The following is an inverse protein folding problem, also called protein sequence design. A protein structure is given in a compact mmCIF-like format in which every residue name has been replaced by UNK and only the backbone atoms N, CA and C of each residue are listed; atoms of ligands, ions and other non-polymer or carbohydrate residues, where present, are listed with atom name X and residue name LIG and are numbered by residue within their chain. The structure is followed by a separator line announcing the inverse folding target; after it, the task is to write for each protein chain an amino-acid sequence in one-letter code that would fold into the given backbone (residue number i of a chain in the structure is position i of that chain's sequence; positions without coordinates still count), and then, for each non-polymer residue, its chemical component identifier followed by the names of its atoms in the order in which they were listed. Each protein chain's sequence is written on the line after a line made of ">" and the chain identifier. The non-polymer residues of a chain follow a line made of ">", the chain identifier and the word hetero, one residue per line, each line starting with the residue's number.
data_IF_111360358477
#
_entry.id   IF_111360358477
#
_cell.length_a   1.000
_cell.length_b   1.000
_cell.length_c   1.000
_cell.angle_alpha   90.00
_cell.angle_beta   90.00
_cell.angle_gamma   90.00
#
_symmetry.space_group_name_H-M   'P 1'
#
loop_
_entity.id
_entity.type
_entity.pdbx_description
1 polymer ?
#
# COMPACT_ATOMS: atom_id res chain seq x y z
N UNK A 1 15.17 -17.14 2.63
CA UNK A 1 13.27 -17.58 2.66
C UNK A 1 13.25 -17.03 1.79
N UNK A 2 12.13 -17.37 1.01
CA UNK A 2 11.24 -16.29 -0.26
C UNK A 2 10.36 -15.84 0.31
N UNK A 3 9.67 -14.79 0.05
CA UNK A 3 8.66 -14.09 -0.09
C UNK A 3 7.91 -13.16 -0.77
N UNK A 4 6.51 -13.98 -1.28
CA UNK A 4 6.19 -13.36 -2.06
C UNK A 4 5.15 -12.44 -1.52
N UNK A 5 5.26 -11.13 -2.43
CA UNK A 5 4.93 -9.52 -1.83
C UNK A 5 3.17 -9.54 -2.72
N UNK A 6 2.08 -8.94 -2.84
CA UNK A 6 0.84 -8.62 -3.25
C UNK A 6 0.86 -7.37 -3.04
N UNK A 7 0.35 -6.57 -3.98
CA UNK A 7 -0.21 -5.24 -3.71
C UNK A 7 -1.29 -4.93 -4.44
N UNK A 8 -2.32 -4.50 -4.19
CA UNK A 8 -3.84 -4.16 -5.36
C UNK A 8 -4.58 -2.90 -5.01
N UNK A 9 -3.59 -2.28 -4.06
CA UNK A 9 -4.63 -1.26 -3.37
C UNK A 9 -4.83 -0.01 -4.16
N UNK A 10 -4.11 0.16 -5.46
CA UNK A 10 -4.67 1.17 -5.82
C UNK A 10 -4.72 0.85 -7.52
N UNK A 11 -5.38 1.85 -8.77
CA UNK A 11 -5.15 1.22 -10.02
C UNK A 11 -4.01 0.32 -10.71
N UNK A 12 -3.19 0.08 -9.86
CA UNK A 12 -1.91 -0.72 -10.03
C UNK A 12 -2.13 -2.02 -9.51
N UNK A 13 -1.52 -3.00 -9.97
CA UNK A 13 -1.66 -4.57 -9.13
C UNK A 13 0.32 -4.95 -9.11
N UNK A 14 1.21 -4.84 -8.61
CA UNK A 14 2.48 -5.52 -7.82
C UNK A 14 2.64 -6.57 -7.12
N UNK A 15 3.35 -7.38 -8.10
CA UNK A 15 3.91 -8.16 -7.41
C UNK A 15 5.11 -8.58 -7.45
N UNK A 16 6.00 -9.19 -5.97
CA UNK A 16 7.13 -9.24 -5.98
C UNK A 16 7.75 -10.47 -5.47
N UNK A 17 9.02 -11.11 -5.85
CA UNK A 17 9.85 -12.41 -5.18
C UNK A 17 10.82 -11.98 -4.65
N UNK A 18 11.13 -12.23 -3.32
CA UNK A 18 12.41 -11.32 -2.83
C UNK A 18 12.87 -11.76 -1.62
N UNK A 19 13.94 -12.20 -1.23
CA UNK A 19 14.71 -12.48 0.17
C UNK A 19 15.19 -11.43 1.34
N UNK A 20 15.80 -11.84 2.23
CA UNK A 20 16.69 -10.77 3.04
C UNK A 20 17.67 -10.27 2.67
N UNK A 21 18.05 -10.72 1.32
CA UNK A 21 19.50 -10.40 0.91
C UNK A 21 19.35 -9.62 -0.25
N UNK A 22 17.77 -9.94 -1.20
CA UNK A 22 18.21 -9.65 -2.71
C UNK A 22 16.49 -9.53 -3.02
N UNK A 23 15.92 -8.72 -3.91
CA UNK A 23 15.10 -8.42 -5.05
C UNK A 23 15.00 -9.58 -5.82
N UNK A 24 13.93 -10.51 -6.36
CA UNK A 24 14.22 -11.86 -7.02
C UNK A 24 13.68 -11.33 -8.11
N UNK A 25 13.00 -9.91 -7.77
CA UNK A 25 12.09 -9.92 -9.40
C UNK A 25 10.49 -9.43 -8.49
N UNK A 26 10.24 -8.18 -9.72
CA UNK A 26 8.76 -7.69 -9.16
C UNK A 26 8.34 -7.31 -10.70
N UNK A 27 6.65 -7.14 -10.84
CA UNK A 27 6.32 -7.08 -12.26
C UNK A 27 5.20 -5.97 -11.45
N UNK A 28 5.03 -4.84 -11.78
CA UNK A 28 3.70 -3.53 -11.95
C UNK A 28 3.21 -3.16 -12.78
N UNK A 29 1.76 -3.92 -13.21
CA UNK A 29 0.65 -3.57 -13.63
C UNK A 29 -0.46 -2.52 -13.68
N UNK A 30 -0.38 -1.67 -14.50
CA UNK A 30 -1.42 -0.43 -14.00
C UNK A 30 -2.42 -0.95 -15.41
N UNK A 31 -3.77 -0.44 -15.20
CA UNK A 31 -5.38 -0.27 -16.38
C UNK A 31 -5.76 -1.79 -16.48
N UNK A 32 -5.65 -3.08 -15.49
CA UNK A 32 -6.31 -4.56 -16.07
C UNK A 32 -7.28 -4.41 -14.88
N UNK A 33 -7.62 -5.53 -14.78
CA UNK A 33 -8.33 -6.01 -13.86
C UNK A 33 -7.57 -6.84 -12.63
N UNK A 34 -7.84 -6.46 -11.52
CA UNK A 34 -6.82 -6.82 -10.52
C UNK A 34 -6.78 -8.69 -10.60
N UNK A 35 -7.82 -9.12 -10.78
CA UNK A 35 -7.99 -10.59 -10.57
C UNK A 35 -7.48 -11.32 -11.51
N UNK A 36 -7.37 -10.70 -12.94
CA UNK A 36 -6.58 -11.30 -13.91
C UNK A 36 -4.95 -10.73 -14.12
N UNK A 37 -4.70 -9.07 -13.44
CA UNK A 37 -3.29 -9.16 -13.36
C UNK A 37 -2.86 -10.13 -12.26
N UNK A 38 -3.27 -10.24 -11.52
CA UNK A 38 -2.30 -10.73 -9.80
C UNK A 38 -1.65 -12.68 -10.65
N UNK A 39 -3.26 -13.10 -11.20
CA UNK A 39 -2.26 -14.71 -11.86
C UNK A 39 -1.98 -14.28 -12.63
N UNK A 40 -2.22 -14.12 -13.49
CA UNK A 40 -1.16 -13.67 -15.06
C UNK A 40 0.24 -13.10 -14.62
N UNK A 41 0.57 -12.13 -13.87
CA UNK A 41 1.68 -11.87 -13.38
C UNK A 41 2.33 -12.50 -12.71
N UNK A 42 2.10 -13.07 -11.58
CA UNK A 42 2.36 -14.35 -10.61
C UNK A 42 3.32 -15.27 -11.27
N UNK A 43 2.49 -16.06 -11.98
CA UNK A 43 2.88 -16.86 -13.63
C UNK A 43 4.03 -16.39 -14.05
N UNK A 44 3.88 -15.49 -14.94
CA UNK A 44 4.68 -14.74 -15.24
C UNK A 44 5.82 -14.40 -14.55
N UNK A 45 6.26 -14.10 -13.37
CA UNK A 45 6.92 -13.45 -12.59
C UNK A 45 7.90 -15.17 -11.99
N UNK A 46 7.30 -15.97 -11.56
CA UNK A 46 8.01 -17.24 -11.17
C UNK A 46 8.40 -17.83 -12.58
N UNK A 47 7.84 -18.16 -13.96
CA UNK A 47 8.21 -18.60 -14.61
C UNK A 47 10.15 -17.34 -15.30
N UNK A 48 10.20 -16.29 -15.23
CA UNK A 48 11.17 -15.28 -15.56
C UNK A 48 12.05 -16.12 -14.30
N UNK A 49 12.00 -15.88 -13.07
CA UNK A 49 12.73 -16.64 -11.97
C UNK A 49 13.14 -17.56 -11.83
N UNK A 50 12.26 -18.60 -12.59
CA UNK A 50 12.65 -20.07 -12.03
C UNK A 50 11.85 -20.65 -10.85
N UNK A 51 11.72 -19.98 -10.60
CA UNK A 51 11.15 -20.21 -8.95
C UNK A 51 9.87 -21.08 -8.85
N UNK A 52 9.75 -22.16 -8.49
CA UNK A 52 8.36 -22.83 -8.02
C UNK A 52 7.41 -22.24 -7.00
N UNK A 53 6.41 -22.13 -7.12
CA UNK A 53 5.45 -21.58 -6.02
C UNK A 53 5.76 -22.73 -4.65
N UNK A 54 5.95 -23.69 -4.44
CA UNK A 54 6.33 -24.51 -3.83
C UNK A 54 7.76 -23.69 -2.84
N UNK A 55 8.14 -23.17 -4.11
CA UNK A 55 9.12 -22.45 -2.64
C UNK A 55 9.24 -21.28 -1.98
N UNK A 56 8.08 -20.74 -2.51
CA UNK A 56 7.72 -19.61 -1.43
C UNK A 56 7.40 -20.28 0.27
N UNK A 57 8.17 -19.59 1.20
CA UNK A 57 8.17 -19.57 2.71
C UNK A 57 7.02 -18.60 3.37
N UNK A 58 6.93 -17.60 2.92
CA UNK A 58 5.59 -16.79 3.11
C UNK A 58 5.31 -15.67 2.34
N UNK A 59 4.34 -15.06 2.77
CA UNK A 59 3.59 -13.92 1.67
C UNK A 59 3.43 -12.56 2.74
N UNK A 60 3.17 -11.71 1.73
CA UNK A 60 2.85 -9.98 2.14
C UNK A 60 1.88 -9.41 1.06
N UNK A 61 1.02 -9.47 2.40
CA UNK A 61 -0.45 -8.69 1.73
C UNK A 61 -0.23 -7.24 1.99
N UNK A 62 -0.61 -6.46 1.07
CA UNK A 62 -1.44 -4.99 1.04
C UNK A 62 -2.43 -4.73 1.52
N UNK A 63 -2.56 -4.56 3.07
CA UNK A 63 -4.06 -4.84 3.25
C UNK A 63 -4.87 -3.71 3.77
N UNK A 64 -3.84 -2.34 2.81
CA UNK A 64 -4.53 -1.19 2.50
C UNK A 64 -3.75 0.07 3.60
N UNK A 65 -4.90 1.16 3.31
CA UNK A 65 -5.73 1.40 3.15
C UNK A 65 -5.93 2.03 1.14
N UNK A 66 -6.99 1.81 0.47
CA UNK A 66 -6.53 1.52 -0.69
C UNK A 66 -8.45 1.40 -1.34
N UNK A 67 -8.28 1.68 -2.59
CA UNK A 67 -9.71 0.77 -3.60
C UNK A 67 -10.39 -0.33 -3.14
N UNK A 68 -11.47 -0.48 -2.35
CA UNK A 68 -12.31 -1.61 -2.37
C UNK A 68 -12.12 -2.44 -2.64
N UNK A 69 -12.17 -2.96 -4.33
CA UNK A 69 -12.41 -3.77 -4.62
C UNK A 69 -11.15 -4.65 -5.06
N UNK A 70 -9.87 -3.62 -5.15
CA UNK A 70 -8.12 -4.23 -5.66
C UNK A 70 -7.82 -4.96 -4.26
N UNK A 71 -8.35 -4.28 -2.99
CA UNK A 71 -7.70 -4.36 -1.67
C UNK A 71 -8.37 -6.19 -1.53
N UNK A 72 -9.76 -6.39 -2.00
CA UNK A 72 -10.07 -7.47 -1.37
C UNK A 72 -9.75 -8.61 -2.57
N UNK A 73 -9.33 -8.18 -4.04
CA UNK A 73 -8.59 -9.14 -4.66
C UNK A 73 -7.02 -9.35 -4.03
N UNK A 74 -6.55 -8.62 -3.64
CA UNK A 74 -4.97 -9.12 -2.97
C UNK A 74 -4.96 -9.36 -1.97
N UNK A 75 -6.13 -9.21 -0.98
CA UNK A 75 -6.17 -9.74 0.47
C UNK A 75 -6.51 -11.73 0.14
N UNK A 76 -7.89 -11.72 -0.46
CA UNK A 76 -8.31 -13.60 -0.46
C UNK A 76 -7.35 -14.05 -1.39
N UNK A 77 -6.72 -13.45 -2.36
CA UNK A 77 -5.54 -14.13 -3.14
C UNK A 77 -4.19 -14.67 -2.57
N UNK A 78 -3.74 -13.56 -1.38
CA UNK A 78 -2.89 -13.81 -0.79
C UNK A 78 -3.07 -14.96 0.30
N UNK A 79 -3.96 -14.66 1.02
CA UNK A 79 -4.46 -15.59 2.17
C UNK A 79 -4.99 -17.53 1.73
N UNK A 80 -5.70 -17.12 -0.25
CA UNK A 80 -5.86 -18.43 -0.47
C UNK A 80 -4.07 -19.35 -1.04
N UNK A 81 -2.95 -18.17 -1.41
CA UNK A 81 -1.81 -18.72 -1.44
C UNK A 81 -1.15 -19.08 -0.26
N UNK A 82 -1.43 -18.82 0.89
CA UNK A 82 -0.88 -18.83 2.35
C UNK A 82 -1.68 -19.58 3.14
N UNK A 83 -2.35 -20.59 2.37
CA UNK A 83 -3.55 -21.65 3.27
C UNK A 83 -2.60 -22.81 2.53
N UNK A 84 -2.90 -22.74 0.64
CA UNK A 84 -2.48 -23.87 0.18
C UNK A 84 -1.24 -24.16 0.33
N UNK A 85 -0.20 -23.09 0.55
CA UNK A 85 1.48 -23.19 0.50
C UNK A 85 1.30 -23.73 2.24
N UNK A 86 0.52 -23.45 3.59
CA UNK A 86 1.15 -22.93 4.61
C UNK A 86 1.78 -22.90 4.98
N UNK A 87 2.14 -21.46 4.86
CA UNK A 87 3.22 -20.60 5.09
C UNK A 87 2.99 -19.42 5.68
N UNK A 88 3.31 -18.86 6.44
CA UNK A 88 3.04 -17.15 7.20
C UNK A 88 2.50 -16.30 6.53
N UNK A 89 1.77 -15.53 6.91
CA UNK A 89 1.10 -14.32 6.04
C UNK A 89 1.43 -13.15 6.70
N UNK A 90 2.02 -11.80 6.41
CA UNK A 90 1.97 -10.40 7.28
C UNK A 90 1.26 -9.70 6.24
N UNK A 91 0.43 -8.80 6.96
CA UNK A 91 -0.58 -7.69 5.94
C UNK A 91 0.18 -6.35 6.51
N UNK A 92 0.18 -5.47 5.25
CA UNK A 92 1.62 -4.56 5.52
C UNK A 92 0.49 -2.99 4.90
N UNK A 93 0.58 -1.91 5.49
CA UNK A 93 -0.24 -0.84 5.15
C UNK A 93 0.55 -0.49 3.86
N UNK A 94 -0.41 0.26 2.73
CA UNK A 94 0.07 0.55 1.92
C UNK A 94 0.50 1.73 1.65
N UNK A 95 0.21 2.05 2.57
CA UNK A 95 1.26 4.07 3.33
C UNK A 95 2.35 3.63 4.13
N UNK A 96 2.19 2.81 4.65
CA UNK A 96 3.87 2.07 4.84
C UNK A 96 4.61 1.70 4.05
N UNK A 97 4.24 0.69 3.04
CA UNK A 97 4.93 0.36 1.75
C UNK A 97 5.22 1.80 0.88
N UNK A 98 4.72 3.17 0.60
CA UNK A 98 4.85 4.19 0.00
C UNK A 98 5.84 4.86 0.65
N UNK A 99 5.56 4.86 2.11
CA UNK A 99 7.09 5.54 2.71
C UNK A 99 8.31 4.80 2.76
N UNK A 100 7.77 3.99 2.87
CA UNK A 100 9.15 3.09 2.92
C UNK A 100 10.09 2.85 1.78
N UNK A 101 9.37 3.09 0.37
CA UNK A 101 10.13 3.63 -0.83
C UNK A 101 10.82 4.54 -1.31
N UNK A 102 10.44 5.43 -0.01
CA UNK A 102 11.57 6.56 -0.84
C UNK A 102 11.99 6.80 0.51
N UNK A 103 12.28 5.65 1.49
CA UNK A 103 12.99 6.17 2.84
C UNK A 103 14.43 7.13 3.00
N UNK A 104 15.30 6.82 1.90
CA UNK A 104 16.00 7.08 1.75
C UNK A 104 16.14 8.56 1.89
N UNK A 105 15.60 9.47 2.74
CA UNK A 105 15.86 11.31 2.45
C UNK A 105 15.72 11.83 4.18
N UNK A 106 15.82 12.84 4.20
CA UNK A 106 15.88 13.28 5.54
C UNK A 106 14.51 14.00 6.00
N UNK A 107 13.58 13.92 4.86
CA UNK A 107 13.09 14.78 4.49
C UNK A 107 11.42 14.10 5.77
N UNK A 108 10.35 14.85 6.37
CA UNK A 108 9.51 13.92 6.32
C UNK A 108 8.73 12.83 5.34
N UNK A 109 7.88 12.38 5.29
CA UNK A 109 7.48 11.56 3.68
C UNK A 109 5.57 11.80 3.96
N UNK A 110 5.02 12.25 3.66
CA UNK A 110 3.68 12.45 3.72
C UNK A 110 3.40 11.32 2.03
N UNK A 111 3.05 9.85 2.54
CA UNK A 111 2.31 9.17 1.85
C UNK A 111 0.83 9.26 1.53
N UNK A 112 0.27 9.35 0.71
CA UNK A 112 -0.54 9.80 0.14
C UNK A 112 -1.66 9.16 -1.46
N UNK A 113 -2.50 8.37 -1.08
CA UNK A 113 -3.35 7.31 -2.34
C UNK A 113 -4.77 7.86 -2.26
N UNK A 114 -5.27 8.23 -4.32
CA UNK A 114 -6.11 8.84 -4.28
C UNK A 114 -7.35 7.74 -3.51
N UNK A 115 -8.09 8.79 -2.66
CA UNK A 115 -9.43 7.80 -2.54
C UNK A 115 -10.09 8.00 -2.94
N UNK A 116 -10.39 8.85 -4.08
CA UNK A 116 -11.72 9.25 -5.14
C UNK A 116 -12.33 10.14 -4.61
N UNK A 117 -13.04 10.37 -5.08
CA UNK A 117 -14.19 11.65 -4.78
C UNK A 117 -13.53 12.84 -3.98
N UNK A 118 -12.16 13.28 -4.27
CA UNK A 118 -11.68 14.36 -4.27
C UNK A 118 -10.99 14.31 -2.39
N UNK A 119 -10.79 12.92 -2.52
CA UNK A 119 -10.18 12.75 -1.08
C UNK A 119 -8.68 11.76 -1.18
N UNK A 120 -8.39 12.03 -0.29
CA UNK A 120 -7.13 11.41 0.36
C UNK A 120 -7.00 10.24 1.26
N UNK A 121 -6.34 9.19 1.26
CA UNK A 121 -5.92 8.32 2.54
C UNK A 121 -4.39 9.11 2.34
N UNK A 122 -3.86 9.29 3.74
CA UNK A 122 -2.48 9.65 3.90
C UNK A 122 -2.07 9.46 5.69
N UNK A 123 -0.72 9.52 5.29
CA UNK A 123 -0.08 9.48 6.87
C UNK A 123 1.10 10.20 6.20
N UNK A 124 1.86 10.60 7.51
CA UNK A 124 3.08 11.34 7.54
C UNK A 124 3.98 10.99 8.40
N UNK A 125 5.23 10.27 8.55
CA UNK A 125 6.65 9.44 8.25
C UNK A 125 7.81 10.12 8.60
N UNK A 126 7.87 9.78 9.64
CA UNK A 126 9.64 10.24 9.74
C UNK A 126 10.61 8.95 9.27
N UNK A 127 11.73 9.30 8.54
CA UNK A 127 12.89 8.39 8.36
C UNK A 127 13.37 8.01 9.22
N UNK A 128 13.43 7.11 9.57
CA UNK A 128 14.78 6.32 10.67
C UNK A 128 15.50 5.17 9.59
N UNK A 129 16.56 4.98 10.35
CA UNK A 129 17.84 4.10 9.99
C UNK A 129 17.27 2.42 10.12
N UNK A 130 16.79 1.89 8.63
CA UNK A 130 16.56 0.80 8.18
C UNK A 130 14.91 1.21 7.69
N UNK A 131 14.41 1.73 7.97
CA UNK A 131 12.76 2.08 7.59
C UNK A 131 12.26 3.38 7.74
N UNK A 132 11.38 3.52 8.62
CA UNK A 132 10.26 4.35 8.67
C UNK A 132 9.15 4.43 9.95
N UNK A 133 9.27 5.18 10.38
CA UNK A 133 8.18 5.89 11.85
C UNK A 133 6.71 6.41 11.47
N UNK A 134 5.98 6.38 11.48
CA UNK A 134 4.41 6.99 11.63
C UNK A 134 4.56 8.46 12.28
N UNK A 135 4.70 9.58 11.91
CA UNK A 135 4.33 10.47 12.87
C UNK A 135 2.81 11.12 12.97
N UNK A 136 1.88 10.56 12.03
CA UNK A 136 0.52 10.60 12.50
C UNK A 136 -0.21 9.37 11.71
N UNK A 137 -1.51 9.31 12.75
CA UNK A 137 -2.04 8.33 12.34
C UNK A 137 -3.25 8.21 10.64
N UNK A 138 -2.98 7.03 10.19
CA UNK A 138 -3.43 6.71 8.90
C UNK A 138 -4.77 7.83 8.63
N UNK A 139 -5.48 8.39 7.70
CA UNK A 139 -6.48 9.46 7.80
C UNK A 139 -7.17 9.38 6.73
N UNK A 140 -8.28 9.88 6.64
CA UNK A 140 -8.94 9.97 4.85
C UNK A 140 -9.53 11.61 5.14
N UNK A 141 -9.53 12.25 4.27
CA UNK A 141 -10.56 13.42 3.91
C UNK A 141 -9.45 14.35 2.75
N UNK A 142 -10.71 15.89 2.61
CA UNK A 142 -9.66 16.36 1.44
C UNK A 142 -8.50 16.51 1.44
N UNK A 143 -7.56 17.34 0.06
CA UNK A 143 -6.11 17.53 0.30
C UNK A 143 -5.74 18.82 1.05
N UNK A 144 -6.90 19.59 1.58
CA UNK A 144 -6.48 20.56 2.73
C UNK A 144 -6.60 20.49 4.15
N UNK A 145 -6.86 18.88 4.10
CA UNK A 145 -6.48 17.99 5.79
C UNK A 145 -5.35 18.08 5.77
N UNK A 146 -4.45 17.09 4.28
CA UNK A 146 -3.26 17.11 4.74
C UNK A 146 -2.00 18.43 4.53
N UNK A 147 -2.33 19.02 3.70
CA UNK A 147 -1.97 20.50 3.61
C UNK A 147 -1.72 21.38 5.38
N UNK A 148 -2.89 21.30 5.62
CA UNK A 148 -3.19 21.97 7.34
C UNK A 148 -2.03 21.20 8.01
N UNK A 149 -2.28 20.09 7.84
CA UNK A 149 -1.07 18.51 8.77
C UNK A 149 0.20 19.01 8.47
N UNK A 150 0.62 19.40 7.24
CA UNK A 150 1.81 19.22 6.68
C UNK A 150 2.39 20.98 7.09
N UNK A 151 1.44 21.71 7.04
CA UNK A 151 1.46 23.32 7.88
C UNK A 151 2.09 23.21 9.19
N UNK A 152 1.17 22.39 9.78
CA UNK A 152 1.89 22.47 11.83
C UNK A 152 3.20 21.30 12.57
N UNK A 153 3.12 20.94 10.91
CA UNK A 153 4.63 20.16 11.44
C UNK A 153 5.33 20.85 11.08
N UNK A 154 5.49 21.78 9.92
CA UNK A 154 6.26 23.37 9.38
C UNK A 154 7.63 22.63 9.47
N UNK A 155 7.75 21.28 8.85
CA UNK A 155 9.14 20.90 8.25
C UNK A 155 8.93 20.15 6.90
N UNK A 156 9.94 20.35 6.14
CA UNK A 156 10.58 19.86 4.93
C UNK A 156 10.09 18.49 4.68
N UNK A 157 9.28 17.90 3.44
CA UNK A 157 8.39 17.48 3.20
C UNK A 157 8.48 16.32 1.75
N UNK A 158 9.05 14.92 1.55
CA UNK A 158 8.76 14.38 0.33
C UNK A 158 7.32 14.07 0.21
N UNK A 159 6.89 14.54 -0.47
CA UNK A 159 5.38 13.73 -0.67
C UNK A 159 5.22 12.43 -1.98
N UNK A 160 4.99 11.85 -1.38
CA UNK A 160 5.02 10.35 -2.29
C UNK A 160 3.86 9.65 -2.60
N UNK A 161 3.49 9.37 -3.37
CA UNK A 161 1.90 8.30 -4.10
C UNK A 161 1.27 8.96 -4.71
N UNK A 162 0.16 8.30 -5.72
CA UNK A 162 -0.62 9.05 -6.45
C UNK A 162 -1.67 9.90 -6.03
N UNK A 163 -2.16 9.98 -4.80
CA UNK A 163 -3.04 10.99 -4.03
C UNK A 163 -1.54 12.67 -4.24
N UNK A 164 -0.52 12.23 -4.02
CA UNK A 164 0.12 13.36 -3.75
C UNK A 164 0.22 14.05 -5.18
N UNK A 165 0.45 13.11 -6.50
CA UNK A 165 0.56 13.44 -7.62
C UNK A 165 -0.73 14.23 -8.44
N UNK A 166 -1.74 13.50 -8.09
CA UNK A 166 -3.25 13.86 -8.12
C UNK A 166 -3.29 15.68 -7.74
N UNK A 167 -3.36 16.04 -6.64
CA UNK A 167 -3.39 17.00 -5.69
C UNK A 167 -1.83 17.85 -5.31
N UNK A 168 -1.00 17.65 -6.70
CA UNK A 168 0.42 18.73 -6.76
C UNK A 168 -0.11 20.18 -6.06
N UNK A 169 -0.53 20.47 -6.77
CA UNK A 169 -0.78 22.17 -6.75
C UNK A 169 -1.20 22.21 -5.21
N UNK A 170 -2.01 22.05 -4.71
CA UNK A 170 -2.54 22.07 -3.51
C UNK A 170 -1.52 22.08 -2.35
N UNK A 171 -1.04 20.86 -2.18
CA UNK A 171 0.53 20.45 -1.99
C UNK A 171 1.93 21.78 -2.19
N UNK A 172 1.80 21.72 -3.51
CA UNK A 172 2.54 23.41 -3.19
C UNK A 172 2.47 24.44 -2.87
N UNK A 173 1.23 24.99 -2.96
CA UNK A 173 0.97 25.86 -1.93
C UNK A 173 1.76 26.28 -0.69
N UNK A 174 2.55 24.89 -0.14
CA UNK A 174 2.98 25.14 1.09
C UNK A 174 4.41 25.74 0.74
N UNK A 175 4.58 26.10 -0.29
CA UNK A 175 5.57 26.56 -1.52
C UNK A 175 7.00 25.55 -1.37
N UNK A 176 7.98 26.58 -1.24
CA UNK A 176 9.39 25.12 -1.17
C UNK A 176 9.60 24.01 0.23
N UNK A 177 8.86 23.89 0.80
CA UNK A 177 8.99 23.27 1.80
C UNK A 177 8.33 21.58 1.47
N UNK A 178 7.17 21.73 0.27
CA UNK A 178 6.80 20.08 -0.02
C UNK A 178 7.60 19.86 -1.81
N UNK A 179 8.37 19.03 -1.51
CA UNK A 179 9.16 17.97 -2.67
C UNK A 179 8.11 17.37 -3.43
N UNK A 180 7.83 16.75 -4.44
CA UNK A 180 7.24 15.76 -5.06
C UNK A 180 8.07 14.60 -5.50
N UNK A 181 7.65 13.03 -5.01
CA UNK A 181 8.77 11.73 -5.52
C UNK A 181 8.48 11.70 -6.67
N UNK A 182 9.42 11.10 -7.23
CA UNK A 182 9.14 10.58 -9.06
C UNK A 182 8.08 9.82 -9.09
N UNK A 183 7.35 10.10 -10.24
CA UNK A 183 6.64 9.51 -10.91
C UNK A 183 6.79 7.55 -10.85
N UNK A 184 7.20 7.32 -10.70
CA UNK A 184 7.95 5.51 -10.23
C UNK A 184 7.66 5.53 -8.58
N UNK A 185 7.37 6.45 -8.43
CA UNK A 185 6.71 5.71 -6.58
C UNK A 185 5.07 6.53 -6.49
N UNK A 186 4.45 6.32 -7.84
CA UNK A 186 2.96 6.88 -7.50
C UNK A 186 2.35 5.88 -6.38
N UNK A 187 2.83 4.68 -6.66
CA UNK A 187 2.09 3.30 -6.16
C UNK A 187 3.08 2.69 -5.01
N UNK A 188 2.15 1.65 -4.62
CA UNK A 188 2.50 1.01 -3.39
C UNK A 188 3.31 0.01 -4.34
N UNK A 189 4.87 -0.49 -3.79
CA UNK A 189 5.83 -1.37 -4.53
C UNK A 189 5.48 -2.57 -3.91
N UNK A 190 4.99 -4.41 -4.53
CA UNK A 190 5.12 -5.68 -3.87
C UNK A 190 6.34 -5.94 -3.06
N UNK A 191 8.00 -5.51 -3.52
CA UNK A 191 8.95 -5.58 -3.18
C UNK A 191 9.06 -4.77 -1.87
N UNK A 192 8.36 -3.39 -1.44
CA UNK A 192 8.43 -2.74 -0.33
C UNK A 192 7.39 -3.58 1.19
N UNK A 193 6.63 -4.05 0.20
CA UNK A 193 5.61 -5.50 1.34
C UNK A 193 6.24 -6.51 1.76
N UNK A 194 7.44 -6.67 0.64
CA UNK A 194 8.22 -7.54 0.89
C UNK A 194 9.49 -7.52 2.36
N UNK A 195 9.74 -6.13 1.94
CA UNK A 195 10.64 -5.64 2.89
C UNK A 195 10.79 -5.57 4.32
N UNK A 196 9.25 -4.90 4.04
CA UNK A 196 8.58 -4.75 5.76
C UNK A 196 8.01 -5.92 6.51
N UNK A 197 7.48 -7.21 5.59
CA UNK A 197 7.25 -8.36 5.73
C UNK A 197 8.24 -9.24 6.03
N UNK A 198 9.25 -9.47 5.97
CA UNK A 198 10.61 -10.65 6.08
C UNK A 198 10.51 -10.33 7.82
N UNK A 199 11.20 -9.36 8.00
CA UNK A 199 11.59 -9.29 9.48
C UNK A 199 10.53 -9.84 10.69
N UNK A 200 9.49 -9.53 10.15
CA UNK A 200 8.17 -10.26 10.90
C UNK A 200 8.26 -11.64 10.86
N UNK A 201 8.10 -11.81 9.21
CA UNK A 201 7.93 -13.41 9.70
C UNK A 201 9.18 -14.49 10.20
N UNK A 202 10.52 -13.39 10.09
CA UNK A 202 11.64 -14.22 10.74
C UNK A 202 11.55 -14.15 12.57
N UNK A 203 11.29 -13.44 12.69
CA UNK A 203 10.50 -13.23 14.33
C UNK A 203 9.35 -14.07 14.06
N UNK A 204 8.50 -15.01 13.38
CA UNK A 204 7.36 -15.26 13.75
C UNK A 204 6.04 -14.46 14.75
N UNK A 205 6.07 -13.42 13.70
CA UNK A 205 5.18 -12.12 14.32
C UNK A 205 4.32 -12.09 12.75
N UNK A 206 4.12 -13.15 12.46
CA UNK A 206 2.73 -13.35 11.48
C UNK A 206 1.58 -12.89 11.99
N UNK A 207 0.57 -12.62 11.12
CA UNK A 207 -0.61 -12.93 11.50
C UNK A 207 -1.31 -13.93 10.95
N UNK A 208 -2.36 -14.06 12.29
CA UNK A 208 -3.28 -14.98 11.74
C UNK A 208 -4.31 -14.85 10.60
N UNK A 209 -4.19 -16.03 9.75
CA UNK A 209 -4.58 -16.34 8.64
C UNK A 209 -6.39 -15.52 8.33
N UNK A 210 -6.71 -15.98 9.15
CA UNK A 210 -8.63 -15.59 9.00
C UNK A 210 -8.74 -14.16 9.85
N UNK A 211 -7.61 -13.67 10.33
CA UNK A 211 -7.94 -12.11 10.77
C UNK A 211 -7.72 -11.34 10.52
N UNK A 212 -7.27 -11.63 8.99
CA UNK A 212 -6.53 -10.80 7.99
C UNK A 212 -7.73 -10.31 7.10
N UNK A 213 -7.44 -8.95 7.10
CA UNK A 213 -8.94 -8.76 6.74
C UNK A 213 -8.37 -7.45 5.89
N UNK A 214 -8.76 -6.71 5.10
CA UNK A 214 -8.97 -5.23 4.57
C UNK A 214 -8.74 -4.03 5.63
N UNK A 215 -8.08 -3.17 5.61
CA UNK A 215 -8.24 -1.77 6.54
C UNK A 215 -9.49 -0.90 5.83
N UNK A 216 -10.34 -0.48 5.73
CA UNK A 216 -11.28 0.27 5.41
C UNK A 216 -11.29 2.39 6.70
N UNK A 217 -10.73 2.83 5.65
CA UNK A 217 -10.81 4.30 6.73
C UNK A 217 -12.12 5.20 5.85
N UNK A 218 -12.69 4.56 5.06
CA UNK A 218 -13.88 5.10 5.02
C UNK A 218 -15.16 3.95 4.35
N UNK A 219 -15.63 3.56 4.67
CA UNK A 219 -17.13 3.02 3.56
C UNK A 219 -17.33 2.86 2.53
N UNK A 220 -17.46 1.64 2.22
CA UNK A 220 -17.56 1.36 0.27
C UNK A 220 -18.44 2.28 0.40
N UNK A 221 -18.70 2.59 -1.31
CA UNK A 221 -19.52 3.29 -1.92
C UNK A 221 -21.15 2.81 -1.61
N UNK A 222 -21.27 1.43 -1.62
CA UNK A 222 -22.63 0.41 -1.42
C UNK A 222 -23.46 0.77 -0.22
N UNK A 223 -22.34 0.93 0.80
CA UNK A 223 -22.96 1.24 2.48
C UNK A 223 -22.86 2.75 2.75
N UNK A 224 -22.06 3.39 1.78
CA UNK A 224 -22.57 5.36 1.77
C UNK A 224 -24.04 5.47 1.25
N UNK A 225 -24.35 4.93 0.08
CA UNK A 225 -25.58 5.04 -0.48
C UNK A 225 -26.62 4.11 -0.14
N UNK A 226 -26.06 3.10 0.86
CA UNK A 226 -27.20 2.93 1.96
C UNK A 226 -27.57 3.80 2.91
N UNK A 227 -26.79 4.35 3.60
CA UNK A 227 -26.77 5.12 4.49
C UNK A 227 -27.60 6.16 4.32
N UNK A 228 -27.28 6.65 2.78
CA UNK A 228 -28.13 8.06 2.40
C UNK A 228 -29.28 7.82 1.99
N UNK A 229 -29.75 6.63 1.59
CA UNK A 229 -31.56 5.79 1.12
C UNK A 229 -31.97 5.79 2.76
N UNK A 230 -31.72 5.11 3.47
CA UNK A 230 -31.89 5.01 4.99
C UNK A 230 -32.45 7.00 5.75
N UNK A 231 -31.64 7.45 5.44
CA UNK A 231 -31.64 8.42 5.93
C UNK A 231 -32.82 9.58 5.24
N UNK A 232 -32.87 9.28 3.92
CA UNK A 232 -34.18 9.98 2.98
C UNK A 232 -35.51 9.45 3.12
N UNK A 233 -35.27 8.18 3.46
CA UNK A 233 -36.54 7.41 3.76
C UNK A 233 -37.52 7.47 5.33
N UNK A 234 -36.18 8.77 5.84
CA UNK A 234 -36.80 8.75 7.54
C UNK A 234 -37.49 10.13 7.67
N UNK A 235 -37.73 10.97 6.63
CA UNK A 235 -38.10 12.41 6.28
C UNK A 235 -39.41 12.63 5.42
#
# INVERSE_FOLDING_TARGET
>A
MIVLGIDTSTTQSSIALGTERELLGEIAVAGRSHEVAVASTLRQLLSWTGIELGRVGGIAIGVGPGLFTGLRVGVETGKTLAQVLTVPVVGVSSLDALAHSVRATRKLIAAAIDARRGELFFAVYRPVPGGVVRETEPAVGPPDHLVGELEALGREVLAVGNGAILYRRELQELGGKVELAAPAHAHPRASAMVELALPRIVREEHDRLFDLVPVYLRKSDAEIAWDQRARGASD
#
